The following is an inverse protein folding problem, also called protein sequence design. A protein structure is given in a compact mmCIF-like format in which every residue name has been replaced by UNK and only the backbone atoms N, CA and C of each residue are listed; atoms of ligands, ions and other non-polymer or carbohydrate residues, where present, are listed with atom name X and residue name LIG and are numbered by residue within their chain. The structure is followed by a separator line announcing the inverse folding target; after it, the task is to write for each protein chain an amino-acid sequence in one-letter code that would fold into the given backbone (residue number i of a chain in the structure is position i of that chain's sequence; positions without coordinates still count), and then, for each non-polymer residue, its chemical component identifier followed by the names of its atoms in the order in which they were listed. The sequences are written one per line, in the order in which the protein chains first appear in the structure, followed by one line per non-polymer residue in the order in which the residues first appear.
data_IF_224566407014
#
_entry.id   IF_224566407014
#
_cell.length_a   1.000
_cell.length_b   1.000
_cell.length_c   1.000
_cell.angle_alpha   90.00
_cell.angle_beta   90.00
_cell.angle_gamma   90.00
#
_symmetry.space_group_name_H-M   'P 1'
#
loop_
_entity.id
_entity.type
_entity.pdbx_description
1 polymer ?
#
# COMPACT_ATOMS: atom_id res chain seq x y z
N UNK A 1 -12.02 0.26 2.91
CA UNK A 1 -12.70 -0.96 3.26
C UNK A 1 -11.17 -1.52 4.26
N UNK A 2 -9.96 -1.54 3.71
CA UNK A 2 -8.59 -1.82 4.63
C UNK A 2 -8.57 -1.11 6.19
N UNK A 3 -8.86 -0.43 6.13
CA UNK A 3 -8.61 0.54 7.46
C UNK A 3 -9.64 0.04 8.28
N UNK A 4 -10.75 -0.54 7.79
CA UNK A 4 -11.73 -1.11 8.92
C UNK A 4 -11.20 -2.40 9.55
N UNK A 5 -10.74 -3.14 8.54
CA UNK A 5 -10.18 -4.09 8.90
C UNK A 5 -8.70 -4.63 9.72
N UNK A 6 -8.22 -3.41 9.64
CA UNK A 6 -6.63 -3.16 10.55
C UNK A 6 -7.43 -2.90 11.66
N UNK A 7 -8.20 -1.52 11.45
CA UNK A 7 -8.99 -1.18 13.38
C UNK A 7 -9.48 -2.47 13.99
N UNK A 8 -10.22 -3.51 13.15
CA UNK A 8 -10.94 -4.40 13.68
C UNK A 8 -9.33 -5.42 14.57
N UNK A 9 -8.52 -5.51 13.40
CA UNK A 9 -7.21 -6.59 13.87
C UNK A 9 -6.78 -5.46 15.19
N UNK A 10 -6.23 -4.27 15.25
CA UNK A 10 -5.98 -3.48 16.06
C UNK A 10 -6.82 -3.90 17.64
N UNK A 11 -7.73 -3.93 17.56
CA UNK A 11 -8.62 -4.64 18.81
C UNK A 11 -8.62 -5.56 19.33
N UNK A 12 -8.29 -6.50 18.13
CA UNK A 12 -8.02 -8.19 18.34
C UNK A 12 -6.93 -8.23 19.40
N UNK A 13 -5.71 -7.75 18.52
CA UNK A 13 -4.46 -7.77 19.24
C UNK A 13 -4.61 -7.01 20.68
N UNK A 14 -5.40 -5.95 21.31
CA UNK A 14 -5.64 -5.33 22.62
C UNK A 14 -6.16 -6.21 23.71
N UNK A 15 -6.88 -6.81 22.57
CA UNK A 15 -7.59 -8.13 23.79
C UNK A 15 -6.92 -9.19 23.78
N UNK A 16 -5.68 -9.67 23.00
CA UNK A 16 -5.27 -10.92 22.91
C UNK A 16 -3.67 -10.53 24.21
N UNK A 17 -3.64 -9.26 24.15
CA UNK A 17 -2.43 -9.00 25.16
C UNK A 17 -2.98 -9.07 26.50
N UNK A 18 -4.37 -8.67 27.07
CA UNK A 18 -5.03 -9.05 27.90
C UNK A 18 -4.95 -10.41 28.16
N UNK A 19 -4.89 -11.88 27.40
CA UNK A 19 -5.29 -13.09 27.80
C UNK A 19 -3.82 -13.64 26.72
N UNK A 20 -2.90 -13.93 27.45
CA UNK A 20 -1.78 -14.57 27.42
C UNK A 20 -2.25 -15.86 26.78
N UNK A 21 -3.22 -16.77 27.15
CA UNK A 21 -3.35 -17.92 26.78
C UNK A 21 -4.11 -18.10 25.51
N UNK A 22 -4.37 -17.43 24.96
CA UNK A 22 -5.18 -17.19 23.70
C UNK A 22 -4.03 -17.25 22.53
N UNK A 23 -2.60 -15.99 22.68
CA UNK A 23 -1.72 -15.79 22.03
C UNK A 23 -1.01 -16.69 21.87
N UNK A 24 -0.74 -17.70 22.75
CA UNK A 24 0.10 -19.59 22.32
C UNK A 24 -0.46 -20.17 21.90
N UNK A 25 -1.97 -20.07 20.94
CA UNK A 25 -3.17 -20.89 20.69
C UNK A 25 -1.93 -20.82 19.21
N UNK A 26 -1.60 -22.12 18.50
CA UNK A 26 -1.24 -21.97 17.35
C UNK A 26 -1.93 -21.50 16.15
N UNK A 27 -3.41 -21.67 16.16
CA UNK A 27 -4.30 -20.87 15.34
C UNK A 27 -4.20 -19.25 15.24
N UNK A 28 -4.17 -18.68 16.57
CA UNK A 28 -3.76 -17.37 16.94
C UNK A 28 -2.18 -17.21 16.15
N UNK A 29 -1.55 -17.63 16.26
CA UNK A 29 0.31 -17.66 15.38
C UNK A 29 -0.19 -17.33 14.16
N UNK A 30 -1.03 -18.83 13.34
CA UNK A 30 -0.74 -18.65 12.06
C UNK A 30 -1.66 -17.57 11.64
N UNK A 31 -2.95 -17.14 12.20
CA UNK A 31 -3.45 -15.63 12.20
C UNK A 31 -2.83 -14.65 11.85
N UNK A 32 -1.56 -14.29 12.81
CA UNK A 32 -0.83 -13.45 12.44
C UNK A 32 0.25 -13.51 11.44
N UNK A 33 1.03 -14.58 11.14
CA UNK A 33 1.58 -14.81 10.08
C UNK A 33 0.75 -14.33 8.51
N UNK A 34 -0.42 -14.77 8.57
CA UNK A 34 -1.19 -14.89 7.27
C UNK A 34 -1.31 -13.09 7.44
N UNK A 35 -1.57 -12.72 7.97
CA UNK A 35 -2.55 -11.25 8.31
C UNK A 35 -0.76 -10.61 8.11
N UNK A 36 0.60 -11.15 8.43
CA UNK A 36 1.58 -10.41 8.07
C UNK A 36 1.70 -10.48 6.46
N UNK A 37 1.53 -12.22 5.87
CA UNK A 37 1.83 -11.96 4.33
C UNK A 37 0.92 -11.38 3.81
N UNK A 38 -0.37 -11.02 3.82
CA UNK A 38 -1.47 -10.49 3.17
C UNK A 38 -1.00 -8.68 3.40
N UNK A 39 -0.20 -8.42 4.21
CA UNK A 39 -0.32 -6.66 4.30
C UNK A 39 1.62 -6.57 3.64
N UNK A 40 2.23 -7.65 3.76
CA UNK A 40 3.06 -7.67 2.73
C UNK A 40 3.09 -7.56 1.23
N UNK A 41 2.18 -8.29 0.89
CA UNK A 41 1.54 -8.61 -0.80
C UNK A 41 0.60 -7.27 -0.49
N UNK A 42 -0.27 -6.82 0.09
CA UNK A 42 -0.86 -5.36 0.35
C UNK A 42 0.07 -4.58 0.22
N UNK A 43 1.09 -4.58 0.53
CA UNK A 43 2.31 -3.16 0.07
C UNK A 43 2.42 -2.96 -1.16
N UNK A 44 3.12 -4.60 -1.15
CA UNK A 44 3.49 -4.89 -2.92
C UNK A 44 2.86 -4.29 -3.57
N UNK A 45 1.23 -4.23 -4.01
CA UNK A 45 0.26 -4.35 -5.10
C UNK A 45 0.28 -2.53 -4.86
N UNK A 46 0.18 -2.39 -4.05
CA UNK A 46 0.39 -0.52 -3.70
C UNK A 46 1.57 -0.31 -4.35
N UNK A 47 2.81 -0.37 -3.85
CA UNK A 47 3.74 0.22 -4.98
C UNK A 47 4.21 -0.82 -6.33
N UNK A 48 3.69 -1.81 -7.02
CA UNK A 48 3.33 -1.87 -8.09
C UNK A 48 2.54 -1.12 -8.96
N UNK A 49 1.25 -0.75 -8.11
CA UNK A 49 0.48 0.15 -9.24
C UNK A 49 0.77 1.54 -8.97
N UNK A 50 1.74 1.66 -8.06
CA UNK A 50 1.96 3.23 -8.13
C UNK A 50 3.41 2.90 -9.20
N UNK A 51 4.14 2.79 -9.42
CA UNK A 51 5.85 2.22 -10.54
C UNK A 51 4.85 2.14 -11.73
N UNK A 52 3.57 1.71 -12.03
CA UNK A 52 2.73 1.22 -13.23
C UNK A 52 1.79 2.73 -13.67
N UNK A 53 1.82 3.14 -12.93
CA UNK A 53 1.11 4.74 -13.19
C UNK A 53 2.42 5.71 -13.37
N UNK A 54 3.30 5.64 -12.57
CA UNK A 54 4.31 6.57 -12.56
C UNK A 54 4.93 6.50 -14.34
N UNK A 55 4.76 5.32 -14.57
CA UNK A 55 5.29 4.80 -16.35
C UNK A 55 4.59 5.03 -16.89
N UNK A 56 3.26 5.37 -16.63
CA UNK A 56 2.20 5.31 -17.77
C UNK A 56 2.32 6.89 -17.90
N UNK A 57 2.49 7.54 -16.77
CA UNK A 57 2.16 9.61 -16.55
C UNK A 57 3.63 9.56 -17.60
N UNK A 58 4.59 8.80 -17.05
CA UNK A 58 5.78 9.83 -17.89
C UNK A 58 5.85 9.52 -19.23
N UNK A 59 5.64 8.06 -19.47
CA UNK A 59 5.01 7.34 -21.46
C UNK A 59 4.10 9.06 -21.71
N UNK A 60 3.12 8.84 -20.94
CA UNK A 60 2.21 10.28 -21.71
C UNK A 60 2.49 11.20 -22.03
N UNK A 61 3.48 11.79 -21.57
CA UNK A 61 4.30 13.36 -21.03
C UNK A 61 5.54 13.24 -22.33
N UNK A 62 6.03 11.82 -22.39
CA UNK A 62 6.98 11.52 -23.08
C UNK A 62 6.86 11.24 -24.99
N UNK A 63 7.95 12.00 -25.83
CA UNK A 63 8.14 12.37 -27.07
C UNK A 63 8.48 10.50 -27.18
N UNK A 64 7.95 9.68 -28.38
CA UNK A 64 6.98 9.89 -29.38
C UNK A 64 5.30 9.79 -28.26
N UNK A 65 5.54 9.50 -27.49
CA UNK A 65 3.90 8.58 -27.03
C UNK A 65 3.05 9.45 -26.87
N UNK A 66 3.85 11.14 -26.54
CA UNK A 66 2.93 12.01 -26.18
C UNK A 66 1.82 12.33 -27.13
N UNK A 67 2.43 12.32 -28.83
CA UNK A 67 1.65 12.23 -29.70
C UNK A 67 0.41 11.62 -29.89
N UNK A 68 0.69 10.58 -29.67
CA UNK A 68 -0.81 9.29 -29.69
C UNK A 68 -1.44 9.48 -28.97
N UNK A 69 -0.78 9.38 -27.64
CA UNK A 69 -1.51 9.17 -25.83
C UNK A 69 -3.34 10.18 -25.88
N UNK A 70 -3.05 11.59 -26.80
CA UNK A 70 -4.63 11.88 -26.78
C UNK A 70 -5.47 11.04 -28.20
N UNK A 71 -4.71 10.69 -29.40
CA UNK A 71 -5.76 9.65 -30.11
C UNK A 71 -6.11 8.45 -29.63
N UNK A 72 -5.05 8.05 -28.62
CA UNK A 72 -5.94 6.69 -27.56
C UNK A 72 -6.40 6.84 -26.78
N UNK A 73 -6.68 7.88 -26.65
CA UNK A 73 -7.66 8.47 -24.70
C UNK A 73 -7.26 8.11 -23.95
N UNK A 74 -5.76 7.79 -23.58
CA UNK A 74 -4.65 7.44 -23.19
C UNK A 74 -4.62 8.99 -21.82
N UNK A 75 -4.77 8.95 -20.68
CA UNK A 75 -4.81 10.41 -19.68
C UNK A 75 -3.78 9.62 -18.50
N UNK A 76 -3.04 10.71 -17.95
CA UNK A 76 -2.93 10.83 -16.51
C UNK A 76 -3.68 10.20 -15.26
N UNK A 77 -3.02 9.11 -14.91
CA UNK A 77 -3.28 8.52 -13.39
C UNK A 77 -2.92 8.62 -12.38
N UNK A 78 -3.71 9.44 -11.58
CA UNK A 78 -3.22 9.35 -10.06
C UNK A 78 -2.72 8.55 -9.18
N UNK A 79 -1.53 8.41 -8.05
CA UNK A 79 -1.15 7.03 -7.48
C UNK A 79 -1.78 6.68 -6.54
N UNK A 80 -1.57 5.87 -5.96
CA UNK A 80 -2.51 5.14 -4.88
C UNK A 80 -1.71 6.69 -3.89
N UNK A 81 -2.84 7.01 -3.40
CA UNK A 81 -1.87 7.88 -2.25
C UNK A 81 -1.79 7.02 -0.92
N UNK A 82 -0.61 7.04 -0.63
CA UNK A 82 -0.44 6.17 0.93
C UNK A 82 -0.94 7.03 1.70
N UNK A 83 -1.58 6.41 2.91
CA UNK A 83 -2.66 6.82 4.00
C UNK A 83 -1.42 7.41 5.50
N UNK A 84 0.23 7.38 5.16
CA UNK A 84 0.96 7.39 5.97
C UNK A 84 0.85 8.56 5.67
N UNK A 85 0.80 9.61 6.12
CA UNK A 85 1.42 11.06 6.30
C UNK A 85 2.19 11.17 6.33
N UNK A 86 3.23 10.55 7.60
CA UNK A 86 4.80 10.30 8.17
C UNK A 86 5.63 9.56 6.75
N UNK A 87 5.17 9.07 5.71
CA UNK A 87 6.02 8.60 4.64
C UNK A 87 6.24 9.77 3.60
N UNK A 88 5.59 10.75 3.26
CA UNK A 88 5.48 11.36 2.86
C UNK A 88 6.66 12.94 3.03
N UNK A 89 7.49 12.57 4.18
CA UNK A 89 8.57 13.61 4.56
C UNK A 89 9.64 13.17 3.82
N UNK A 90 9.53 13.93 2.58
CA UNK A 90 10.69 14.70 2.11
C UNK A 90 11.97 14.30 2.47
N UNK A 91 12.72 13.87 2.02
CA UNK A 91 14.10 14.24 2.73
C UNK A 91 14.38 15.86 1.82
N UNK A 92 14.65 16.58 2.90
CA UNK A 92 15.27 17.91 3.04
C UNK A 92 16.73 17.11 2.49
N UNK A 93 16.99 17.87 1.38
CA UNK A 93 18.78 18.01 1.58
C UNK A 93 18.59 19.37 1.27
N UNK A 94 19.60 19.49 2.29
CA UNK A 94 20.27 20.49 2.74
C UNK A 94 21.90 20.32 2.00
N UNK A 95 22.33 21.35 1.52
CA UNK A 95 23.69 21.67 0.72
C UNK A 95 24.55 22.41 1.74
#
# INVERSE_FOLDING_TARGET
ADGMLTQALGKLFAVAEAYPALTATENFRLLQVQLSEIESQLQFARQFYNDTVVTLNTAVVTVPAMWFAGIAKVTERSVYAETDETKRAVPKVEF
#
